data_IF_485630901245
#
_entry.id   IF_485630901245
#
_cell.length_a   1.000
_cell.length_b   1.000
_cell.length_c   1.000
_cell.angle_alpha   90.00
_cell.angle_beta   90.00
_cell.angle_gamma   90.00
#
_symmetry.space_group_name_H-M   'P 1'
#
loop_
_entity.id
_entity.type
_entity.pdbx_description
1 polymer ?
#
# COMPACT_ATOMS: atom_id res chain seq x y z
N UNK A 1 11.91 3.58 0.83
CA UNK A 1 10.69 4.26 0.87
C UNK A 1 9.67 4.27 0.12
N UNK A 2 8.52 3.88 -0.28
CA UNK A 2 7.62 3.04 -1.27
C UNK A 2 7.22 4.53 -1.90
N UNK A 3 7.03 4.59 -3.35
CA UNK A 3 7.28 6.31 -4.03
C UNK A 3 5.23 6.33 -3.94
N UNK A 4 4.37 5.85 -3.79
CA UNK A 4 3.05 6.21 -3.35
C UNK A 4 2.73 6.95 -1.93
N UNK A 5 3.39 6.62 -1.08
CA UNK A 5 3.62 7.04 0.12
C UNK A 5 3.81 8.52 0.41
N UNK A 6 5.40 8.80 -0.18
CA UNK A 6 5.56 10.18 -0.45
C UNK A 6 5.19 11.33 -1.11
N UNK A 7 4.49 10.28 -2.15
CA UNK A 7 3.39 11.52 -3.03
C UNK A 7 2.31 11.28 -2.43
N UNK A 8 1.69 10.23 -1.57
CA UNK A 8 0.32 11.18 -0.80
C UNK A 8 0.60 12.03 0.36
N UNK A 9 1.60 11.96 0.74
CA UNK A 9 2.42 12.90 2.10
C UNK A 9 2.25 14.21 1.65
N UNK A 10 2.95 14.65 0.27
CA UNK A 10 3.00 15.52 0.10
C UNK A 10 1.72 16.49 -0.63
N UNK A 11 0.68 15.36 -1.36
CA UNK A 11 -0.44 16.08 -1.46
C UNK A 11 -1.69 16.35 -0.39
N UNK A 12 -1.21 15.75 0.71
CA UNK A 12 -1.90 15.77 2.41
C UNK A 12 -1.47 17.61 2.63
N UNK A 13 0.04 17.39 2.75
CA UNK A 13 0.58 18.84 3.07
C UNK A 13 0.20 19.79 2.20
N UNK A 14 0.07 19.68 1.02
CA UNK A 14 -0.43 20.84 -0.08
C UNK A 14 -1.80 21.60 0.17
N UNK A 15 -2.60 20.44 0.65
CA UNK A 15 -3.66 20.82 1.25
C UNK A 15 -4.23 20.77 2.42
N UNK A 16 -2.70 21.23 3.26
CA UNK A 16 -2.79 21.52 4.48
C UNK A 16 -3.79 20.50 5.59
N UNK A 17 -3.58 19.30 5.48
CA UNK A 17 -4.08 18.26 5.60
C UNK A 17 -3.43 17.78 7.20
N UNK A 18 -3.54 17.39 8.12
CA UNK A 18 -3.32 17.07 9.31
C UNK A 18 -3.14 15.73 9.62
N UNK A 19 -3.81 15.26 8.88
CA UNK A 19 -3.74 13.70 8.61
C UNK A 19 -4.28 13.05 7.81
N UNK A 20 -3.26 11.89 7.42
CA UNK A 20 -3.43 11.27 6.09
C UNK A 20 -4.50 10.70 5.92
N UNK A 21 -5.33 11.11 4.95
CA UNK A 21 -6.23 10.31 4.52
C UNK A 21 -6.42 9.13 3.39
N UNK A 22 -7.33 8.29 2.85
CA UNK A 22 -6.90 7.09 1.60
C UNK A 22 -7.15 8.25 0.75
N UNK A 23 -7.94 9.02 0.51
CA UNK A 23 -8.13 9.91 -0.91
C UNK A 23 -6.81 10.67 -1.08
N UNK A 24 -5.76 10.70 -0.49
CA UNK A 24 -4.61 11.45 -0.61
C UNK A 24 -3.87 10.17 -1.41
N UNK A 25 -3.95 9.23 -0.77
CA UNK A 25 -3.64 7.74 -1.61
C UNK A 25 -4.55 7.69 -2.80
N UNK A 26 -5.39 7.43 -3.14
CA UNK A 26 -6.18 7.08 -4.48
C UNK A 26 -5.52 8.45 -5.09
N UNK A 27 -5.36 9.50 -5.02
CA UNK A 27 -4.97 10.83 -6.07
C UNK A 27 -3.37 10.49 -6.30
N UNK A 28 -2.38 10.22 -5.41
CA UNK A 28 -1.09 9.81 -5.51
C UNK A 28 -1.25 8.66 -6.21
N UNK A 29 -1.98 7.86 -6.74
CA UNK A 29 -2.07 6.39 -7.65
C UNK A 29 -2.56 6.88 -8.85
N UNK A 30 -3.57 8.11 -8.97
CA UNK A 30 -4.07 8.38 -10.09
C UNK A 30 -3.25 9.36 -10.93
N UNK A 31 -2.37 10.08 -9.97
CA UNK A 31 -1.21 11.07 -11.25
C UNK A 31 -0.22 10.09 -11.22
N UNK A 32 0.14 8.85 -10.64
CA UNK A 32 1.20 8.35 -11.35
C UNK A 32 0.91 6.95 -12.62
N UNK A 33 0.12 7.22 -12.19
CA UNK A 33 -0.07 5.25 -13.02
C UNK A 33 -1.30 6.03 -14.42
N UNK A 34 -2.01 7.40 -14.35
CA UNK A 34 -3.18 7.70 -15.32
C UNK A 34 -4.47 6.31 -14.81
N UNK A 35 -4.58 6.44 -13.53
CA UNK A 35 -5.29 5.16 -13.37
C UNK A 35 -6.99 6.27 -13.66
N UNK A 36 -8.06 5.33 -14.00
CA UNK A 36 -9.34 5.49 -13.73
C UNK A 36 -9.94 5.49 -12.20
N UNK A 37 -10.76 6.02 -12.04
CA UNK A 37 -11.03 5.76 -10.78
C UNK A 37 -11.85 4.53 -10.34
N UNK A 38 -12.24 3.70 -11.30
CA UNK A 38 -12.83 2.25 -11.18
C UNK A 38 -11.99 1.56 -10.68
N UNK A 39 -10.82 1.99 -11.14
CA UNK A 39 -9.47 0.80 -11.54
C UNK A 39 -8.73 1.21 -9.95
N UNK A 40 -8.91 2.29 -9.68
CA UNK A 40 -8.02 2.57 -8.49
C UNK A 40 -8.01 1.63 -7.27
N UNK A 41 -6.61 1.10 -6.81
CA UNK A 41 -7.19 0.17 -5.88
C UNK A 41 -7.32 0.83 -4.11
N UNK A 42 -7.21 1.93 -4.14
CA UNK A 42 -7.25 2.38 -3.03
C UNK A 42 -8.94 3.47 -2.79
N UNK A 43 -10.09 3.17 -3.98
CA UNK A 43 -11.20 3.73 -4.22
C UNK A 43 -12.35 2.21 -4.75
N UNK A 44 -11.46 1.90 -5.47
CA UNK A 44 -12.66 0.39 -6.20
C UNK A 44 -12.90 -0.33 -4.92
N UNK A 45 -14.16 -0.79 -5.12
CA UNK A 45 -14.79 -2.14 -4.45
C UNK A 45 -14.24 -2.79 -4.66
N UNK A 46 -14.35 -3.34 -6.01
CA UNK A 46 -13.34 -4.86 -6.57
C UNK A 46 -12.02 -5.44 -5.62
N UNK A 47 -11.83 -4.69 -4.77
CA UNK A 47 -10.84 -5.68 -3.58
C UNK A 47 -11.68 -6.78 -3.10
N UNK A 48 -13.07 -6.71 -3.05
CA UNK A 48 -13.79 -7.83 -2.53
C UNK A 48 -13.91 -8.89 -3.24
N UNK A 49 -13.64 -8.55 -4.72
CA UNK A 49 -13.85 -9.70 -5.19
C UNK A 49 -12.56 -10.97 -5.38
N UNK A 50 -11.28 -10.24 -4.32
CA UNK A 50 -10.36 -10.90 -4.25
C UNK A 50 -10.25 -11.52 -3.28
N UNK A 51 -10.70 -13.23 -2.91
CA UNK A 51 -10.29 -14.07 -2.61
C UNK A 51 -9.23 -14.02 -1.88
N UNK A 52 -8.72 -13.64 -1.08
CA UNK A 52 -7.12 -13.81 -0.76
C UNK A 52 -7.09 -14.68 0.38
N UNK A 53 -6.98 -16.30 -0.32
CA UNK A 53 -6.67 -17.23 0.65
C UNK A 53 -6.28 -17.01 1.77
N UNK A 54 -6.48 -17.60 3.02
CA UNK A 54 -6.47 -16.95 4.16
C UNK A 54 -5.04 -17.84 4.27
N UNK A 55 -4.08 -17.14 4.46
CA UNK A 55 -2.83 -17.29 4.93
C UNK A 55 -1.64 -18.28 4.22
N UNK A 56 -0.67 -17.88 3.62
CA UNK A 56 0.80 -18.49 3.41
C UNK A 56 1.50 -17.81 4.03
N UNK A 57 1.80 -18.79 5.53
CA UNK A 57 2.57 -18.58 6.34
C UNK A 57 3.96 -17.79 5.72
N UNK A 58 4.32 -16.69 6.62
CA UNK A 58 5.61 -15.78 5.98
C UNK A 58 7.19 -17.09 6.32
N UNK A 59 7.52 -17.64 5.53
CA UNK A 59 8.65 -18.44 5.77
C UNK A 59 9.75 -17.49 5.82
N UNK A 60 10.19 -17.15 6.95
CA UNK A 60 11.19 -16.78 7.78
C UNK A 60 12.45 -17.99 7.62
N UNK A 61 12.90 -18.12 7.39
CA UNK A 61 14.14 -19.44 7.45
C UNK A 61 14.91 -18.55 9.03
N UNK A 62 14.85 -19.60 9.82
CA UNK A 62 15.37 -19.25 10.97
C UNK A 62 16.76 -20.19 10.74
N UNK A 63 17.60 -19.65 10.50
CA UNK A 63 18.97 -19.41 10.30
C UNK A 63 19.74 -20.18 11.88
N UNK A 64 19.10 -21.87 11.62
CA UNK A 64 19.85 -22.85 12.91
C UNK A 64 21.43 -22.31 13.05
N UNK A 65 21.53 -21.61 14.07
CA UNK A 65 23.26 -21.30 14.25
C UNK A 65 23.56 -22.94 15.31
N UNK A 66 23.91 -23.90 14.36
CA UNK A 66 24.63 -25.29 14.74
C UNK A 66 26.15 -23.98 16.05
N UNK A 67 25.97 -24.51 17.16
CA UNK A 67 26.66 -24.68 18.04
C UNK A 67 28.04 -25.31 17.84
N UNK A 68 29.51 -25.02 17.71
CA UNK A 68 30.47 -25.89 17.47
C UNK A 68 30.61 -26.23 18.65
N UNK A 69 31.05 -27.87 19.00
CA UNK A 69 31.29 -28.37 19.95
C UNK A 69 33.03 -27.67 20.21
#
# INVERSE_FOLDING_TARGET
>A
MCAIILRAIKQALTEGASVLQISHFAEAYRLRYDCVPALNPFLSDNYLAVSAPRSVPSQTPAKKRRRAL
#
